data_IF_097945465010
#
_entry.id   IF_097945465010
#
_cell.length_a   1.000
_cell.length_b   1.000
_cell.length_c   1.000
_cell.angle_alpha   90.00
_cell.angle_beta   90.00
_cell.angle_gamma   90.00
#
_symmetry.space_group_name_H-M   'P 1'
#
loop_
_entity.id
_entity.type
_entity.pdbx_description
1 polymer ?
#
# COMPACT_ATOMS: atom_id res chain seq x y z
N UNK A 1 -23.34 14.22 -7.41
CA UNK A 1 -24.15 12.88 -8.73
C UNK A 1 -24.09 12.23 -7.46
N UNK A 2 -25.63 11.34 -8.02
CA UNK A 2 -25.18 9.49 -7.36
C UNK A 2 -25.84 8.70 -8.58
N UNK A 3 -25.32 7.23 -8.29
CA UNK A 3 -25.21 6.64 -9.17
C UNK A 3 -25.45 5.10 -8.62
N UNK A 4 -26.86 5.15 -8.33
CA UNK A 4 -26.93 3.51 -7.34
C UNK A 4 -27.51 2.34 -8.59
N UNK A 5 -27.46 0.94 -8.08
CA UNK A 5 -28.14 -0.09 -8.71
C UNK A 5 -28.21 -0.44 -10.30
N UNK A 6 -26.87 -0.15 -10.95
CA UNK A 6 -26.87 0.05 -12.19
C UNK A 6 -26.21 -1.29 -13.05
N UNK A 7 -26.85 -1.76 -14.19
CA UNK A 7 -25.77 -2.86 -14.48
C UNK A 7 -25.79 -1.71 -15.76
N UNK A 8 -24.15 -2.46 -16.17
CA UNK A 8 -23.09 -1.99 -17.53
C UNK A 8 -22.44 -2.96 -17.32
N UNK A 9 -22.40 -2.76 -19.27
CA UNK A 9 -21.61 -3.48 -20.09
C UNK A 9 -20.85 -3.06 -21.15
N UNK A 10 -19.96 -3.23 -21.06
CA UNK A 10 -19.24 -2.67 -22.79
C UNK A 10 -17.92 -3.16 -22.89
N UNK A 11 -17.26 -3.25 -24.22
CA UNK A 11 -15.81 -3.68 -24.46
C UNK A 11 -14.90 -2.99 -24.06
N UNK A 12 -13.84 -3.25 -23.73
CA UNK A 12 -12.76 -2.92 -22.95
C UNK A 12 -11.96 -1.74 -23.31
N UNK A 13 -12.38 -0.79 -23.88
CA UNK A 13 -11.86 0.60 -23.71
C UNK A 13 -12.67 1.74 -23.58
N UNK A 14 -13.96 1.28 -22.75
CA UNK A 14 -14.90 2.53 -22.87
C UNK A 14 -14.64 2.81 -20.91
N UNK A 15 -14.56 4.34 -20.86
CA UNK A 15 -14.87 4.67 -19.20
C UNK A 15 -16.43 4.14 -18.70
N UNK A 16 -16.90 3.78 -18.22
CA UNK A 16 -18.71 3.70 -17.62
C UNK A 16 -18.84 5.44 -16.85
N UNK A 17 -17.92 5.54 -15.93
CA UNK A 17 -18.23 7.07 -15.16
C UNK A 17 -17.00 7.83 -15.16
N UNK A 18 -17.22 9.44 -15.85
CA UNK A 18 -16.22 10.22 -15.46
C UNK A 18 -17.01 11.48 -14.95
N UNK A 19 -16.26 11.61 -14.10
CA UNK A 19 -16.64 13.10 -13.12
C UNK A 19 -15.53 14.14 -12.50
N UNK A 20 -15.79 15.42 -12.75
CA UNK A 20 -15.18 16.17 -11.69
C UNK A 20 -15.85 16.62 -10.98
N UNK A 21 -17.12 16.10 -10.52
CA UNK A 21 -18.04 16.29 -8.97
C UNK A 21 -17.67 16.29 -8.17
N UNK A 22 -17.37 17.51 -6.95
CA UNK A 22 -17.34 16.76 -5.68
C UNK A 22 -18.42 16.05 -5.16
N UNK A 23 -18.56 15.14 -4.10
CA UNK A 23 -19.38 14.64 -2.86
C UNK A 23 -20.06 13.34 -4.09
N UNK A 24 -19.13 12.60 -4.74
CA UNK A 24 -19.82 11.68 -5.50
C UNK A 24 -19.98 10.50 -4.92
N UNK A 25 -21.19 10.12 -5.38
CA UNK A 25 -21.64 8.57 -4.59
C UNK A 25 -21.73 7.93 -5.77
N UNK A 26 -21.32 6.55 -5.93
CA UNK A 26 -21.61 5.63 -7.04
C UNK A 26 -21.41 4.56 -6.09
N UNK A 27 -22.28 3.66 -5.96
CA UNK A 27 -23.31 2.71 -5.03
C UNK A 27 -23.70 1.89 -6.20
N UNK A 28 -23.61 0.13 -5.48
CA UNK A 28 -24.78 -0.87 -5.70
C UNK A 28 -24.36 -1.03 -7.05
N UNK A 29 -23.17 -0.64 -8.21
CA UNK A 29 -23.68 -1.08 -9.51
C UNK A 29 -22.70 -2.34 -10.00
N UNK A 30 -23.29 -2.79 -11.30
CA UNK A 30 -22.27 -3.93 -11.60
C UNK A 30 -21.80 -3.07 -12.74
N UNK A 31 -20.62 -3.67 -12.90
CA UNK A 31 -19.94 -2.68 -14.51
C UNK A 31 -18.97 -4.18 -14.75
N UNK A 32 -18.91 -4.23 -15.72
CA UNK A 32 -18.23 -5.14 -16.99
C UNK A 32 -17.55 -4.82 -17.93
N UNK A 33 -15.87 -5.05 -18.34
CA UNK A 33 -15.41 -5.19 -19.32
C UNK A 33 -15.28 -3.67 -19.89
N UNK A 34 -15.59 -2.39 -18.75
CA UNK A 34 -14.71 -1.27 -19.38
C UNK A 34 -13.51 -1.31 -19.05
N UNK A 35 -12.62 -0.26 -19.68
CA UNK A 35 -11.50 0.26 -19.40
C UNK A 35 -11.46 0.54 -17.82
N UNK A 36 -12.48 1.52 -17.26
CA UNK A 36 -12.23 2.30 -16.34
C UNK A 36 -13.80 2.34 -16.21
N UNK A 37 -13.85 1.54 -14.65
CA UNK A 37 -15.30 1.88 -14.15
C UNK A 37 -15.49 3.35 -13.30
N UNK A 38 -14.70 3.57 -12.87
CA UNK A 38 -14.78 5.29 -12.42
C UNK A 38 -13.31 6.31 -12.66
N UNK A 39 -13.35 7.09 -13.39
CA UNK A 39 -12.41 8.03 -13.21
C UNK A 39 -12.98 9.21 -12.26
N UNK A 40 -12.53 9.82 -11.40
CA UNK A 40 -12.88 10.47 -10.94
C UNK A 40 -12.05 11.76 -10.28
N UNK A 41 -12.31 12.84 -11.02
CA UNK A 41 -11.61 14.08 -10.60
C UNK A 41 -12.12 15.46 -10.01
N UNK A 42 -12.72 15.02 -8.37
CA UNK A 42 -13.67 15.67 -7.72
C UNK A 42 -13.08 15.02 -6.43
N UNK A 43 -13.55 15.51 -5.55
CA UNK A 43 -13.05 14.86 -4.02
C UNK A 43 -14.06 14.92 -3.06
N UNK A 44 -13.93 13.88 -2.10
CA UNK A 44 -15.30 13.50 -0.86
C UNK A 44 -16.27 12.53 -1.81
N UNK A 45 -15.35 12.03 -2.61
CA UNK A 45 -16.13 10.77 -3.42
C UNK A 45 -16.53 9.27 -2.06
N UNK A 46 -17.45 8.90 -2.23
CA UNK A 46 -17.84 7.47 -1.85
C UNK A 46 -18.23 6.42 -3.21
N UNK A 47 -17.31 5.31 -2.97
CA UNK A 47 -17.31 4.65 -4.06
C UNK A 47 -17.60 2.83 -3.24
N UNK A 48 -19.01 2.30 -2.83
CA UNK A 48 -19.29 1.76 -2.37
C UNK A 48 -20.06 0.43 -2.66
N UNK A 49 -19.90 -0.68 -2.31
CA UNK A 49 -20.88 -1.87 -2.60
C UNK A 49 -20.90 -2.18 -3.88
N UNK A 50 -20.04 -2.28 -4.97
CA UNK A 50 -19.91 -2.09 -6.14
C UNK A 50 -19.40 -3.66 -6.64
N UNK A 51 -19.47 -4.08 -8.16
CA UNK A 51 -18.92 -5.01 -8.57
C UNK A 51 -18.75 -4.69 -9.92
N UNK A 52 -17.49 -4.64 -10.02
CA UNK A 52 -16.32 -3.85 -11.24
C UNK A 52 -15.60 -5.06 -11.65
N UNK A 53 -15.41 -5.84 -13.25
CA UNK A 53 -14.96 -6.61 -13.92
C UNK A 53 -13.90 -6.18 -14.93
N UNK A 54 -13.04 -6.18 -15.22
CA UNK A 54 -12.08 -6.02 -16.43
C UNK A 54 -11.38 -7.21 -16.54
N UNK A 55 -11.84 -8.09 -17.96
CA UNK A 55 -11.98 -8.99 -18.40
C UNK A 55 -10.41 -9.64 -18.87
N UNK A 56 -9.32 -8.66 -19.32
CA UNK A 56 -8.15 -9.28 -19.79
C UNK A 56 -6.56 -7.93 -19.27
N UNK A 57 -6.50 -8.12 -18.30
CA UNK A 57 -6.01 -6.61 -17.51
C UNK A 57 -4.37 -6.61 -18.27
N UNK A 58 -3.75 -7.78 -18.81
CA UNK A 58 -2.71 -8.24 -18.80
C UNK A 58 -2.31 -8.21 -20.13
N UNK A 59 -2.97 -8.09 -21.18
CA UNK A 59 -3.02 -8.74 -22.61
C UNK A 59 -2.77 -7.48 -23.69
N UNK A 60 -3.09 -5.94 -23.51
CA UNK A 60 -3.02 -4.94 -24.46
C UNK A 60 -2.37 -3.65 -24.27
N UNK A 61 -1.39 -4.12 -22.84
CA UNK A 61 -0.54 -2.51 -22.66
C UNK A 61 -1.61 -1.24 -22.02
N UNK A 62 -2.86 -1.58 -21.86
CA UNK A 62 -4.08 -0.54 -21.47
C UNK A 62 -3.76 -0.28 -19.97
N UNK A 63 -3.58 0.92 -19.41
CA UNK A 63 -3.92 0.69 -18.24
C UNK A 63 -4.98 0.42 -17.49
N UNK A 64 -4.73 -0.75 -16.33
CA UNK A 64 -6.11 -1.49 -16.17
C UNK A 64 -6.51 -1.07 -15.06
N UNK A 65 -6.67 0.20 -14.77
CA UNK A 65 -6.96 0.72 -13.60
C UNK A 65 -8.50 0.87 -13.42
N UNK A 66 -9.29 -0.01 -12.44
CA UNK A 66 -11.38 -0.16 -12.27
C UNK A 66 -11.03 1.31 -11.98
N UNK A 67 -10.72 2.02 -10.94
CA UNK A 67 -11.09 3.38 -10.37
C UNK A 67 -10.08 3.97 -10.37
N UNK A 68 -9.56 5.24 -11.00
CA UNK A 68 -9.01 6.23 -11.19
C UNK A 68 -9.03 7.47 -10.33
N UNK A 69 -8.55 8.20 -9.76
CA UNK A 69 -8.47 9.02 -8.75
C UNK A 69 -7.29 10.24 -9.01
N UNK A 70 -7.87 11.12 -9.89
CA UNK A 70 -6.69 11.67 -10.68
C UNK A 70 -6.33 13.61 -10.05
N UNK A 71 -7.09 13.26 -8.34
CA UNK A 71 -6.65 14.72 -7.74
C UNK A 71 -5.79 13.99 -6.41
N UNK A 72 -5.02 14.18 -5.97
CA UNK A 72 -4.04 14.36 -4.80
C UNK A 72 -4.59 13.98 -3.85
N UNK A 73 -5.30 15.25 -3.17
CA UNK A 73 -6.14 15.32 -1.72
C UNK A 73 -7.65 14.88 -2.47
N UNK A 74 -7.80 13.58 -2.54
CA UNK A 74 -9.50 13.35 -3.22
C UNK A 74 -10.30 13.01 -1.98
N UNK A 75 -9.88 13.20 -0.55
CA UNK A 75 -10.66 12.58 0.24
C UNK A 75 -11.65 11.79 0.55
N UNK A 76 -11.29 10.44 -0.19
CA UNK A 76 -12.39 9.49 -1.29
C UNK A 76 -12.56 8.17 -0.25
N UNK A 77 -13.59 7.31 -0.03
CA UNK A 77 -13.76 6.49 0.51
C UNK A 77 -13.86 5.14 -0.28
N UNK A 78 -13.44 4.35 -0.62
CA UNK A 78 -13.33 2.95 -1.15
C UNK A 78 -13.86 1.93 -0.73
N UNK A 79 -14.88 1.25 -0.49
CA UNK A 79 -15.02 0.05 0.66
C UNK A 79 -16.38 -0.64 0.11
N UNK A 80 -16.22 -1.89 0.81
CA UNK A 80 -17.51 -3.07 0.41
C UNK A 80 -17.74 -3.51 -0.87
N UNK A 81 -16.27 -3.05 -1.69
CA UNK A 81 -16.44 -3.11 -3.08
C UNK A 81 -16.14 -4.54 -4.04
N UNK A 82 -16.46 -5.01 -4.84
CA UNK A 82 -16.01 -6.53 -5.05
C UNK A 82 -15.01 -6.15 -6.64
N UNK A 83 -13.69 -6.11 -6.60
CA UNK A 83 -12.84 -5.56 -7.83
C UNK A 83 -11.93 -6.48 -8.40
N UNK A 84 -12.39 -7.12 -9.53
CA UNK A 84 -12.04 -8.31 -10.34
C UNK A 84 -11.45 -7.74 -11.78
N UNK A 85 -10.04 -8.29 -11.86
CA UNK A 85 -8.98 -7.73 -12.96
C UNK A 85 -8.52 -6.91 -12.79
N UNK A 86 -8.75 -5.90 -12.02
CA UNK A 86 -8.14 -4.15 -12.22
C UNK A 86 -7.54 -3.76 -10.65
N UNK A 87 -7.28 -2.67 -10.82
CA UNK A 87 -6.70 -1.75 -10.03
C UNK A 87 -7.58 -0.57 -9.37
N UNK A 88 -7.16 -0.14 -8.02
CA UNK A 88 -7.56 1.38 -7.92
C UNK A 88 -6.17 2.39 -7.95
N UNK A 89 -5.80 2.81 -9.22
CA UNK A 89 -5.01 3.64 -9.31
C UNK A 89 -5.09 5.54 -8.68
N UNK A 90 -4.13 5.72 -7.77
CA UNK A 90 -4.82 7.45 -7.15
C UNK A 90 -3.24 7.78 -8.02
N UNK A 91 -3.71 8.95 -8.66
CA UNK A 91 -2.96 9.70 -9.22
C UNK A 91 -3.30 11.27 -9.16
N UNK A 92 -2.08 12.16 -9.34
CA UNK A 92 -2.24 13.93 -9.59
C UNK A 92 -2.60 14.00 -10.92
N UNK A 93 -2.66 13.45 -12.00
CA UNK A 93 -2.98 13.79 -13.39
C UNK A 93 -3.79 15.18 -13.97
N UNK A 94 -4.55 15.32 -13.28
CA UNK A 94 -5.38 16.57 -13.09
C UNK A 94 -5.46 17.54 -12.08
N UNK A 95 -4.05 17.91 -11.92
CA UNK A 95 -3.85 18.82 -10.99
C UNK A 95 -3.44 20.17 -12.00
N UNK A 96 -3.49 21.60 -11.57
CA UNK A 96 -3.26 22.41 -12.57
C UNK A 96 -1.78 22.50 -13.31
N UNK A 97 -1.12 21.57 -11.96
CA UNK A 97 0.97 21.79 -12.41
C UNK A 97 1.46 20.39 -11.84
N UNK A 98 0.46 19.07 -12.39
CA UNK A 98 0.82 18.11 -12.32
C UNK A 98 2.48 17.61 -11.69
N UNK A 99 2.66 18.26 -12.72
CA UNK A 99 5.01 17.96 -12.65
C UNK A 99 5.56 18.78 -11.91
N UNK A 100 4.71 19.90 -10.97
CA UNK A 100 5.45 20.59 -9.87
C UNK A 100 6.22 19.70 -8.82
N UNK A 101 7.14 20.47 -9.00
CA UNK A 101 8.24 19.48 -7.83
C UNK A 101 8.98 19.87 -6.57
N UNK A 102 7.61 20.70 -6.15
CA UNK A 102 7.66 21.33 -4.67
C UNK A 102 7.08 20.12 -3.70
N UNK A 103 6.85 19.13 -3.77
CA UNK A 103 6.05 17.94 -3.15
C UNK A 103 4.77 18.33 -2.82
N UNK A 104 3.84 17.66 -3.45
CA UNK A 104 2.71 17.39 -3.30
C UNK A 104 2.31 15.88 -2.16
N UNK A 105 1.67 16.15 -1.06
CA UNK A 105 1.09 15.33 -0.30
C UNK A 105 -0.20 14.80 -0.73
N UNK A 106 -0.19 13.58 -1.36
CA UNK A 106 -1.39 12.44 -1.37
C UNK A 106 -2.23 12.39 -0.69
N UNK A 107 -3.07 12.89 -0.30
CA UNK A 107 -4.29 13.07 1.09
C UNK A 107 -5.87 12.78 1.06
N UNK A 108 -5.91 11.38 2.21
CA UNK A 108 -7.46 11.56 2.29
C UNK A 108 -7.87 10.02 1.52
N UNK A 109 -7.58 9.08 1.19
CA UNK A 109 -7.90 8.09 0.65
C UNK A 109 -7.84 7.21 1.66
N UNK A 110 -8.95 6.28 1.59
CA UNK A 110 -9.37 4.99 2.57
C UNK A 110 -10.27 3.87 1.61
N UNK A 111 -9.48 2.84 1.42
CA UNK A 111 -9.32 1.60 0.68
C UNK A 111 -9.98 0.83 2.44
N UNK A 112 -11.18 0.19 2.08
CA UNK A 112 -11.36 -0.60 3.18
C UNK A 112 -12.51 -2.08 2.53
N UNK A 113 -12.56 -2.47 3.36
CA UNK A 113 -13.51 -3.92 3.47
C UNK A 113 -13.97 -4.22 1.88
N UNK A 114 -13.14 -4.24 0.69
CA UNK A 114 -13.03 -4.67 -0.86
C UNK A 114 -12.44 -6.18 -0.55
N UNK A 115 -13.15 -6.57 -1.82
CA UNK A 115 -12.58 -7.85 -2.14
C UNK A 115 -12.06 -7.42 -3.62
N UNK A 116 -10.65 -8.25 -4.00
CA UNK A 116 -9.51 -7.61 -4.83
C UNK A 116 -9.69 -9.09 -5.62
N UNK A 117 -9.92 -9.19 -6.92
CA UNK A 117 -9.07 -10.94 -7.27
C UNK A 117 -8.99 -10.41 -8.40
N UNK A 118 -7.35 -11.22 -8.44
CA UNK A 118 -6.93 -11.16 -9.74
C UNK A 118 -6.80 -12.36 -10.65
N UNK A 119 -7.04 -12.68 -11.93
CA UNK A 119 -6.53 -14.20 -12.66
C UNK A 119 -5.65 -14.59 -13.54
N UNK A 120 -5.38 -12.99 -14.03
CA UNK A 120 -4.61 -12.63 -15.39
C UNK A 120 -3.87 -11.38 -15.26
N UNK A 121 -2.61 -11.27 -14.50
CA UNK A 121 -1.74 -10.17 -14.93
C UNK A 121 -0.70 -10.27 -15.54
N UNK A 122 -0.45 -9.09 -15.83
CA UNK A 122 1.16 -8.21 -16.16
C UNK A 122 2.25 -8.38 -14.77
N UNK A 123 3.41 -8.48 -14.95
CA UNK A 123 4.31 -8.94 -14.19
C UNK A 123 4.27 -7.37 -13.12
N UNK A 124 3.59 -6.15 -13.68
CA UNK A 124 4.07 -4.86 -12.98
C UNK A 124 2.48 -4.73 -11.94
N UNK A 125 1.27 -5.73 -12.18
CA UNK A 125 0.05 -5.31 -11.20
C UNK A 125 0.10 -5.57 -10.01
N UNK A 126 -0.12 -4.25 -9.74
CA UNK A 126 -1.16 -4.32 -7.93
C UNK A 126 -2.19 -3.95 -7.75
N UNK A 127 -2.72 -4.07 -6.56
CA UNK A 127 -3.97 -3.55 -6.38
C UNK A 127 -4.13 -2.19 -5.98
N UNK A 128 -3.64 -1.71 -5.94
CA UNK A 128 -3.42 -0.24 -4.88
C UNK A 128 -2.02 0.36 -5.66
N UNK A 129 -2.20 1.97 -6.75
CA UNK A 129 -1.27 2.37 -7.54
C UNK A 129 -1.43 3.61 -7.16
N UNK A 130 -0.49 4.32 -6.84
CA UNK A 130 0.27 5.66 -6.53
C UNK A 130 0.95 5.93 -7.58
N UNK A 131 0.50 7.18 -8.37
CA UNK A 131 1.06 7.25 -9.89
C UNK A 131 1.50 9.20 -9.69
N UNK A 132 2.66 9.66 -9.00
CA UNK A 132 2.86 10.80 -8.56
C UNK A 132 3.26 11.52 -10.06
N UNK A 133 3.03 12.35 -10.60
CA UNK A 133 3.83 12.99 -11.93
C UNK A 133 4.86 13.98 -11.79
N UNK A 134 4.85 14.56 -10.45
CA UNK A 134 6.10 15.66 -10.36
C UNK A 134 7.42 14.85 -9.45
N UNK A 135 8.24 14.93 -8.68
CA UNK A 135 9.45 14.64 -7.92
C UNK A 135 8.82 15.33 -6.39
N UNK A 136 9.49 14.47 -5.35
CA UNK A 136 9.37 14.87 -3.69
C UNK A 136 7.78 14.70 -3.53
N UNK A 137 6.47 14.16 -4.15
CA UNK A 137 5.35 14.18 -3.62
C UNK A 137 5.85 12.76 -2.78
N UNK A 138 4.79 12.81 -1.89
CA UNK A 138 4.89 11.51 -0.64
C UNK A 138 2.94 11.63 -0.46
N UNK A 139 2.98 10.67 0.48
CA UNK A 139 1.52 10.18 1.01
C UNK A 139 1.20 10.72 2.51
N UNK A 140 0.37 11.01 2.87
CA UNK A 140 -0.14 11.70 3.85
C UNK A 140 -1.65 11.82 3.94
N UNK A 141 -1.62 10.29 4.57
CA UNK A 141 -3.35 9.82 4.35
C UNK A 141 -3.69 8.78 4.12
N UNK A 142 -3.22 7.63 3.72
CA UNK A 142 -4.09 6.65 2.81
C UNK A 142 -3.94 5.57 4.25
N UNK A 143 -5.61 5.07 4.07
CA UNK A 143 -5.83 4.06 4.96
C UNK A 143 -6.03 2.84 4.11
N UNK A 144 -5.56 1.63 4.12
CA UNK A 144 -5.77 0.32 3.81
C UNK A 144 -6.06 -0.67 4.52
N UNK A 145 -7.65 -0.99 4.82
CA UNK A 145 -7.80 -1.77 6.05
C UNK A 145 -8.71 -2.97 5.58
N UNK A 146 -8.71 -4.42 6.25
CA UNK A 146 -9.57 -5.40 6.80
C UNK A 146 -10.13 -5.54 4.75
N UNK A 147 -9.24 -5.63 3.82
CA UNK A 147 -9.67 -5.85 2.70
C UNK A 147 -8.75 -7.37 2.51
N UNK A 148 -9.83 -8.00 1.59
CA UNK A 148 -9.11 -9.26 0.81
C UNK A 148 -8.20 -8.98 -0.45
N UNK A 149 -6.93 -9.44 -0.78
CA UNK A 149 -6.51 -9.20 -2.03
C UNK A 149 -5.88 -11.21 -2.26
N UNK A 150 -6.44 -11.07 -3.74
CA UNK A 150 -6.17 -12.99 -3.76
C UNK A 150 -5.78 -12.90 -5.31
N UNK A 151 -4.37 -13.28 -5.66
CA UNK A 151 -4.69 -13.99 -6.70
C UNK A 151 -5.34 -15.11 -7.07
N UNK A 152 -5.92 -15.44 -7.89
CA UNK A 152 -6.48 -16.56 -8.62
C UNK A 152 -5.40 -17.59 -9.74
N UNK A 153 -4.78 -18.47 -9.73
CA UNK A 153 -4.15 -19.07 -10.56
C UNK A 153 -2.89 -18.28 -10.65
N UNK A 154 -2.49 -16.83 -10.04
CA UNK A 154 -1.75 -16.25 -10.57
C UNK A 154 -0.94 -15.82 -8.91
N UNK A 155 0.44 -15.54 -8.53
CA UNK A 155 1.00 -14.98 -7.58
C UNK A 155 1.37 -13.23 -8.07
N UNK A 156 0.96 -13.04 -6.78
CA UNK A 156 1.30 -11.12 -7.39
C UNK A 156 2.34 -10.92 -6.20
N UNK A 157 2.94 -10.02 -7.03
CA UNK A 157 4.24 -9.75 -5.99
C UNK A 157 3.66 -8.73 -5.08
N UNK A 158 3.26 -7.97 -5.28
CA UNK A 158 2.70 -7.25 -3.99
C UNK A 158 1.11 -6.42 -3.92
N UNK A 159 0.16 -6.14 -3.10
CA UNK A 159 -0.84 -5.88 -3.07
C UNK A 159 -0.76 -3.83 -3.79
N UNK A 160 0.48 -3.71 -3.34
CA UNK A 160 0.48 -2.33 -3.79
C UNK A 160 1.66 -1.73 -4.57
N UNK A 161 1.96 -0.48 -5.29
CA UNK A 161 3.05 0.22 -5.32
C UNK A 161 2.97 1.60 -6.04
N UNK A 162 4.37 2.09 -6.26
CA UNK A 162 4.41 3.37 -6.71
C UNK A 162 4.55 3.22 -8.53
N UNK A 163 4.23 3.47 -9.10
CA UNK A 163 4.19 3.93 -10.58
C UNK A 163 4.61 4.89 -10.70
N UNK A 164 6.33 4.57 -10.73
CA UNK A 164 7.27 5.33 -10.81
C UNK A 164 7.63 5.96 -12.79
N UNK A 165 6.61 6.04 -13.79
CA UNK A 165 6.87 6.20 -15.02
C UNK A 165 7.18 7.73 -15.34
N UNK A 166 6.30 8.93 -13.86
CA UNK A 166 6.49 9.99 -14.08
C UNK A 166 7.69 10.54 -13.32
N UNK A 167 7.94 10.26 -11.67
CA UNK A 167 8.51 10.65 -10.30
C UNK A 167 8.45 9.59 -9.68
N UNK A 168 9.20 9.35 -8.58
CA UNK A 168 9.37 8.46 -7.49
C UNK A 168 8.46 9.07 -6.39
N UNK A 169 7.82 8.63 -5.39
CA UNK A 169 7.32 8.93 -4.40
C UNK A 169 8.73 9.41 -3.45
N UNK A 170 8.48 10.39 -2.10
CA UNK A 170 9.36 10.84 -1.35
C UNK A 170 9.52 10.24 0.21
N UNK A 171 9.12 8.96 -0.14
CA UNK A 171 9.65 7.62 1.26
C UNK A 171 10.13 8.58 2.62
N UNK A 172 10.98 9.67 2.55
CA UNK A 172 10.97 9.88 3.92
C UNK A 172 10.45 11.51 4.05
N UNK A 173 8.90 11.20 3.61
CA UNK A 173 8.04 12.54 4.15
C UNK A 173 6.83 11.36 4.18
N UNK A 174 6.52 10.47 4.28
CA UNK A 174 5.66 9.84 4.55
C UNK A 174 4.92 10.25 5.61
N UNK A 175 3.62 9.73 5.64
CA UNK A 175 2.78 9.97 6.82
C UNK A 175 1.63 9.74 7.13
N UNK A 176 0.72 9.65 8.14
CA UNK A 176 -0.63 8.71 8.22
C UNK A 176 -0.90 7.59 6.96
N UNK A 177 -0.09 6.72 7.24
CA UNK A 177 -0.20 5.40 6.15
C UNK A 177 -0.27 4.28 7.49
N UNK A 178 -1.53 3.72 6.99
CA UNK A 178 -1.67 2.69 7.37
C UNK A 178 -2.47 1.53 6.54
N UNK A 179 -1.76 0.13 6.74
CA UNK A 179 -2.11 -1.38 6.53
C UNK A 179 -2.59 -2.47 7.38
N UNK A 180 -3.68 -2.53 7.25
CA UNK A 180 -4.11 -3.39 8.66
C UNK A 180 -4.96 -3.82 8.40
N UNK A 181 -4.85 -5.20 9.17
CA UNK A 181 -6.56 -6.41 9.05
C UNK A 181 -6.49 -6.82 7.70
N UNK A 182 -5.46 -6.60 6.57
CA UNK A 182 -5.96 -7.13 5.79
C UNK A 182 -5.64 -8.86 5.25
N UNK A 183 -5.64 -9.43 4.12
CA UNK A 183 -6.46 -10.88 3.72
C UNK A 183 -5.32 -10.87 2.72
N UNK A 184 -4.19 -11.85 2.79
CA UNK A 184 -3.83 -11.56 1.53
C UNK A 184 -3.12 -13.58 0.90
N UNK A 185 -3.77 -13.61 0.02
CA UNK A 185 -3.48 -14.88 -0.76
C UNK A 185 -3.27 -14.91 -2.01
N UNK A 186 -1.97 -15.35 -2.27
CA UNK A 186 -0.98 -15.92 -3.48
C UNK A 186 -0.53 -14.14 -3.34
N UNK A 187 -0.26 -13.65 -2.70
CA UNK A 187 0.40 -11.86 -3.09
C UNK A 187 2.07 -12.35 -1.74
N UNK A 188 2.78 -11.96 -2.66
CA UNK A 188 3.98 -12.64 -1.86
C UNK A 188 4.61 -11.49 -0.59
N UNK A 189 4.65 -10.56 -1.18
CA UNK A 189 4.70 -9.80 0.06
C UNK A 189 3.43 -8.85 0.61
N UNK A 190 2.81 -9.08 1.69
CA UNK A 190 1.81 -8.63 2.03
C UNK A 190 2.52 -7.52 2.79
N UNK A 191 1.64 -5.97 2.49
CA UNK A 191 2.19 -5.45 3.32
C UNK A 191 1.68 -4.53 4.43
N UNK A 192 1.91 -4.35 5.29
CA UNK A 192 1.53 -4.11 6.95
C UNK A 192 2.24 -2.81 7.26
N UNK A 193 1.75 -2.13 7.61
CA UNK A 193 2.10 -0.53 8.47
C UNK A 193 0.93 -0.32 10.03
N UNK A 194 1.55 -0.26 11.00
CA UNK A 194 2.95 -0.67 11.40
C UNK A 194 2.74 -2.60 11.43
N UNK A 195 4.39 -2.86 10.89
CA UNK A 195 4.43 -3.78 10.76
C UNK A 195 5.02 -4.32 12.32
N UNK A 196 4.90 -5.58 12.43
CA UNK A 196 5.62 -6.63 13.64
C UNK A 196 5.96 -7.49 12.95
N UNK A 197 7.64 -7.08 13.31
CA UNK A 197 8.67 -8.30 12.87
C UNK A 197 8.93 -9.19 14.17
N UNK A 198 9.44 -10.48 13.60
CA UNK A 198 10.32 -10.87 14.89
C UNK A 198 11.37 -11.54 14.73
N UNK A 199 12.36 -11.44 15.21
CA UNK A 199 13.92 -11.48 14.65
C UNK A 199 14.63 -12.54 16.02
N UNK A 200 15.26 -13.67 15.65
CA UNK A 200 15.97 -14.46 16.66
C UNK A 200 17.46 -14.60 16.02
N UNK A 201 17.81 -14.02 17.15
CA UNK A 201 19.18 -13.90 16.96
C UNK A 201 20.34 -15.08 17.91
N UNK A 202 20.40 -16.00 17.01
CA UNK A 202 21.20 -16.89 17.70
C UNK A 202 23.13 -17.42 17.52
N UNK A 203 23.19 -16.19 17.24
CA UNK A 203 24.90 -15.36 17.94
C UNK A 203 24.81 -14.83 18.22
N UNK A 204 25.94 -14.26 19.55
CA UNK A 204 26.33 -13.63 20.27
C UNK A 204 26.74 -12.47 18.98
N UNK A 205 25.90 -10.88 19.19
CA UNK A 205 26.37 -9.91 18.70
C UNK A 205 25.77 -8.94 19.38
N UNK A 206 26.37 -7.86 18.88
CA UNK A 206 26.44 -6.73 19.48
C UNK A 206 24.90 -5.80 18.70
N UNK A 207 24.91 -6.08 17.67
CA UNK A 207 24.18 -5.38 16.46
C UNK A 207 23.36 -6.30 16.37
N UNK A 208 22.30 -6.73 15.67
CA UNK A 208 20.88 -7.42 15.42
C UNK A 208 20.26 -6.78 14.32
N UNK A 209 20.80 -6.93 13.34
CA UNK A 209 20.36 -6.64 11.85
C UNK A 209 18.70 -7.22 11.53
N UNK A 210 17.78 -6.55 11.78
CA UNK A 210 15.99 -7.18 11.85
C UNK A 210 16.11 -6.68 10.41
N UNK A 211 15.23 -7.01 9.54
CA UNK A 211 15.08 -6.87 8.13
C UNK A 211 13.36 -7.33 8.07
N UNK A 212 12.91 -6.05 7.39
CA UNK A 212 11.01 -6.01 7.67
C UNK A 212 10.91 -6.88 6.40
N UNK A 213 11.53 -7.50 5.54
CA UNK A 213 11.30 -8.51 4.73
C UNK A 213 10.02 -7.87 3.38
N UNK A 214 10.49 -7.38 3.27
CA UNK A 214 9.69 -6.04 2.18
C UNK A 214 8.06 -6.22 2.10
N UNK A 215 7.64 -6.08 3.78
CA UNK A 215 6.72 -6.20 4.01
C UNK A 215 6.53 -4.60 4.42
N UNK A 216 7.17 -3.47 4.47
CA UNK A 216 6.62 -2.29 4.65
C UNK A 216 6.29 -1.55 2.98
N UNK A 217 4.76 -1.16 3.41
CA UNK A 217 3.98 -0.64 1.83
C UNK A 217 4.86 0.12 1.35
N UNK A 218 4.69 0.34 -0.11
CA UNK A 218 5.68 0.58 -1.22
C UNK A 218 7.35 0.27 -1.50
N UNK A 219 7.65 -0.73 -0.43
CA UNK A 219 9.02 -0.96 -0.27
C UNK A 219 10.02 0.14 0.64
N UNK A 220 9.34 0.84 1.19
CA UNK A 220 9.47 1.99 1.96
C UNK A 220 10.13 2.11 2.95
N UNK A 221 10.66 3.28 3.31
CA UNK A 221 12.03 2.97 4.71
C UNK A 221 11.43 2.57 5.46
N UNK A 222 12.17 1.79 6.71
CA UNK A 222 11.67 1.79 8.27
C UNK A 222 12.10 2.97 9.20
N UNK A 223 11.17 3.66 9.07
CA UNK A 223 11.23 5.41 9.70
C UNK A 223 11.20 5.53 10.97
N UNK A 224 10.46 3.97 11.85
CA UNK A 224 10.38 4.49 13.18
C UNK A 224 10.20 3.46 13.82
N UNK A 225 10.57 2.76 15.06
CA UNK A 225 10.37 1.61 15.70
C UNK A 225 9.37 2.26 17.21
N UNK A 226 8.35 1.94 17.14
CA UNK A 226 7.15 1.66 17.62
C UNK A 226 7.00 1.14 19.22
N UNK A 227 7.80 -0.22 18.80
CA UNK A 227 7.68 -1.12 20.14
C UNK A 227 8.84 -1.71 19.80
N UNK A 228 9.65 -2.13 21.00
CA UNK A 228 10.67 -3.46 21.64
C UNK A 228 10.39 -4.23 22.41
N UNK A 229 10.04 -5.57 21.59
CA UNK A 229 9.92 -6.39 23.18
C UNK A 229 10.63 -7.19 23.51
N UNK A 230 11.67 -7.70 24.22
CA UNK A 230 12.47 -9.19 24.29
C UNK A 230 11.24 -10.13 24.51
N UNK A 231 11.51 -11.14 23.77
CA UNK A 231 10.01 -12.47 23.98
C UNK A 231 10.76 -13.59 24.93
N UNK A 232 12.59 -13.73 25.03
CA UNK A 232 13.64 -14.43 25.77
C UNK A 232 14.17 -13.19 26.99
N UNK A 233 14.70 -14.04 27.76
CA UNK A 233 15.99 -12.96 28.56
C UNK A 233 17.28 -12.99 27.33
N UNK A 234 17.56 -11.51 26.93
CA UNK A 234 18.71 -11.86 26.34
C UNK A 234 20.08 -12.26 26.98
N UNK A 235 20.87 -12.92 26.49
CA UNK A 235 22.07 -13.73 27.19
C UNK A 235 23.15 -13.23 26.61
N UNK A 236 24.24 -12.70 27.83
CA UNK A 236 26.19 -12.42 27.16
C UNK A 236 26.94 -14.13 26.60
N UNK A 237 28.14 -13.71 26.17
CA UNK A 237 28.77 -14.61 25.92
C UNK A 237 29.36 -15.62 26.78
N UNK A 238 29.01 -15.45 28.31
CA UNK A 238 28.67 -16.29 29.38
C UNK A 238 27.98 -17.44 29.87
N UNK A 239 26.72 -17.10 28.46
CA UNK A 239 25.22 -17.34 28.50
C UNK A 239 24.77 -16.97 29.90
N UNK A 240 24.69 -15.83 30.41
CA UNK A 240 24.36 -15.12 31.57
C UNK A 240 22.97 -13.82 31.17
N UNK A 241 22.16 -14.31 31.54
CA UNK A 241 21.03 -13.58 31.48
C UNK A 241 21.03 -11.96 31.85
N UNK A 242 20.46 -10.94 31.24
CA UNK A 242 21.19 -9.22 30.95
C UNK A 242 19.88 -8.43 30.83
N UNK A 243 20.08 -7.47 31.76
CA UNK A 243 18.50 -7.10 31.96
C UNK A 243 19.24 -5.65 31.34
N UNK A 244 19.81 -5.39 30.11
CA UNK A 244 20.49 -4.54 29.27
C UNK A 244 19.04 -3.50 28.30
N UNK A 245 18.84 -2.62 28.17
CA UNK A 245 17.89 -1.97 26.87
C UNK A 245 18.89 -1.85 25.87
N UNK A 246 18.55 -2.31 24.68
CA UNK A 246 19.51 -2.03 23.18
C UNK A 246 18.44 -0.60 23.28
N UNK A 247 19.24 -0.08 22.31
CA UNK A 247 18.54 1.03 21.38
C UNK A 247 18.54 0.51 19.77
N UNK A 248 17.41 1.41 19.47
CA UNK A 248 17.49 1.14 18.11
C UNK A 248 17.98 2.46 16.95
N UNK A 249 18.30 1.97 15.76
CA UNK A 249 18.49 2.44 14.68
C UNK A 249 17.56 2.02 13.47
N UNK A 250 16.81 3.28 12.74
CA UNK A 250 16.50 3.20 11.23
C UNK A 250 16.92 3.27 10.09
N UNK A 251 16.43 3.03 9.07
CA UNK A 251 16.75 3.22 7.79
C UNK A 251 18.32 2.61 7.18
N UNK A 252 18.50 1.25 7.99
CA UNK A 252 19.44 0.47 7.86
C UNK A 252 19.13 -0.14 6.37
N UNK A 253 20.45 -1.25 6.20
CA UNK A 253 20.44 -1.39 4.88
C UNK A 253 20.77 -0.64 3.48
N UNK A 254 21.17 -1.01 2.60
CA UNK A 254 20.96 -0.33 1.76
C UNK A 254 19.96 0.16 0.56
N UNK A 255 18.54 -0.59 0.89
CA UNK A 255 17.06 -0.50 0.61
C UNK A 255 16.45 0.53 1.79
N UNK A 256 16.97 0.61 3.07
CA UNK A 256 16.60 1.94 4.33
C UNK A 256 15.38 1.33 4.50
N UNK A 257 15.43 -0.50 4.51
CA UNK A 257 14.05 -1.16 4.90
C UNK A 257 14.77 -1.87 6.54
N UNK A 258 15.94 -1.65 6.72
CA UNK A 258 16.50 -2.25 7.71
C UNK A 258 15.95 -1.64 9.46
N UNK A 259 16.08 -2.20 10.78
CA UNK A 259 16.49 -1.99 11.44
C UNK A 259 17.45 -2.61 12.69
N UNK A 260 18.60 -1.89 13.14
CA UNK A 260 19.53 -2.29 14.01
C UNK A 260 18.88 -1.97 15.45
N UNK A 261 18.86 -3.14 16.27
CA UNK A 261 19.02 -3.21 17.62
C UNK A 261 20.04 -3.67 18.02
N UNK A 262 21.09 -2.71 18.90
CA UNK A 262 22.00 -2.48 19.46
C UNK A 262 22.18 -2.67 20.85
N UNK A 263 22.66 -3.42 21.08
CA UNK A 263 23.12 -4.11 22.48
C UNK A 263 24.58 -3.50 23.11
N UNK A 264 24.41 -2.98 24.30
CA UNK A 264 25.49 -2.44 25.21
C UNK A 264 27.21 -3.25 24.98
N UNK A 265 26.85 -5.07 24.43
CA UNK A 265 27.56 -6.13 24.45
C UNK A 265 27.11 -7.26 23.48
N UNK A 266 27.82 -8.16 23.32
CA UNK A 266 27.51 -8.90 22.73
C UNK A 266 26.48 -10.13 22.95
N UNK A 267 25.13 -9.93 22.69
CA UNK A 267 23.99 -10.66 22.56
C UNK A 267 23.28 -11.88 21.85
N UNK A 268 22.54 -12.53 22.66
CA UNK A 268 21.59 -13.50 21.97
C UNK A 268 20.65 -14.06 22.53
N UNK A 269 19.66 -13.54 21.63
CA UNK A 269 18.14 -13.99 22.30
C UNK A 269 16.99 -13.67 21.10
N UNK A 270 16.21 -13.20 21.17
CA UNK A 270 14.93 -13.06 20.53
C UNK A 270 13.88 -11.57 20.90
N UNK A 271 13.64 -10.66 19.79
CA UNK A 271 12.89 -10.02 19.97
C UNK A 271 11.20 -9.90 18.99
N UNK A 272 10.43 -8.84 19.28
CA UNK A 272 9.64 -8.19 18.38
C UNK A 272 10.04 -7.09 18.23
N UNK A 273 10.00 -6.03 17.16
CA UNK A 273 9.50 -5.05 17.06
C UNK A 273 8.54 -4.54 16.21
N UNK A 274 7.85 -3.16 16.50
CA UNK A 274 7.33 -2.65 15.88
C UNK A 274 7.82 -1.61 15.06
N UNK A 275 7.78 -1.83 13.67
CA UNK A 275 8.25 -0.56 12.77
C UNK A 275 7.07 -0.01 12.16
N UNK A 276 7.09 1.32 11.62
CA UNK A 276 6.55 1.96 10.30
C UNK A 276 7.53 2.75 9.58
N UNK A 277 6.62 2.62 8.49
CA UNK A 277 7.77 3.12 6.85
C UNK A 277 7.35 5.11 7.33
N UNK A 278 6.39 5.28 8.48
CA UNK A 278 5.93 7.07 8.09
C UNK A 278 5.70 7.58 9.45
N UNK A 279 6.08 8.71 9.80
CA UNK A 279 6.32 9.75 10.78
C UNK A 279 4.87 10.01 11.55
#
# INVERSE_FOLDING_TARGET
ISREGGVLTQNRVGVALNTNANDVKIRNNRASQFRHFAVVSGAYGLISGNHFFQGDPASNGIRSAGIVLTLRACNTQISGNYVDNCHIEWTNEREPEPDFTGGFGFAGLTITNNVFLCSNVAPWFSFVVVKPYGSGHFVNGLNVSGNTFRGSGVVINRCERVDTSFAPLDFARMRNVNFSGNTYNNVEYGAENPLLVRHDQNSHAQVWEVDTDNRLPFNAFAMEVQSLVTRSRPRDTSNVSRYHMPYTQTREGAAQDRVHVIWPENMRGDVTIGVRMDL
#
